data_IF_021748033622
#
_entry.id   IF_021748033622
#
_cell.length_a   1.000
_cell.length_b   1.000
_cell.length_c   1.000
_cell.angle_alpha   90.00
_cell.angle_beta   90.00
_cell.angle_gamma   90.00
#
_symmetry.space_group_name_H-M   'P 1'
#
loop_
_entity.id
_entity.type
_entity.pdbx_description
1 polymer ?
#
# COMPACT_ATOMS: atom_id res chain seq x y z
N UNK A 1 4.86 14.44 -3.94
CA UNK A 1 4.68 13.27 -2.85
C UNK A 1 3.45 12.32 -3.99
N UNK A 2 3.12 11.25 -4.23
CA UNK A 2 2.22 10.54 -4.06
C UNK A 2 2.12 9.60 -2.91
N UNK A 3 1.16 9.23 -2.65
CA UNK A 3 0.58 7.86 -1.64
C UNK A 3 0.75 6.70 -2.44
N UNK A 4 1.46 5.85 -2.04
CA UNK A 4 1.33 4.36 -2.45
C UNK A 4 0.62 3.26 -1.49
N UNK A 5 -0.49 2.84 -1.62
CA UNK A 5 -0.61 1.41 -1.27
C UNK A 5 -0.67 0.13 -1.82
N UNK A 6 0.40 -0.79 -0.94
CA UNK A 6 0.68 -2.23 -1.80
C UNK A 6 -0.06 -3.05 -0.94
N UNK A 7 -1.31 -3.92 -1.03
CA UNK A 7 -1.42 -5.23 -1.35
C UNK A 7 -0.16 -6.25 -1.13
N UNK A 8 -0.13 -7.43 -0.85
CA UNK A 8 1.12 -8.39 -0.86
C UNK A 8 0.87 -9.75 -1.62
N UNK A 9 -0.50 -10.49 -1.29
CA UNK A 9 -0.86 -11.69 -1.96
C UNK A 9 -1.23 -11.58 -3.65
N UNK A 10 -0.89 -12.03 -4.56
CA UNK A 10 -1.17 -12.25 -5.91
C UNK A 10 -0.80 -10.39 -6.43
N UNK A 11 0.07 -9.59 -6.18
CA UNK A 11 -0.28 -8.41 -5.84
C UNK A 11 1.51 -7.90 -6.50
N UNK A 12 2.56 -9.22 -5.40
CA UNK A 12 3.78 -8.48 -5.52
C UNK A 12 4.68 -9.67 -5.39
N UNK A 13 6.14 -9.95 -6.47
CA UNK A 13 6.56 -10.93 -7.07
C UNK A 13 7.01 -12.14 -5.61
N UNK A 14 6.88 -11.82 -4.63
CA UNK A 14 7.18 -12.44 -3.18
C UNK A 14 6.04 -13.61 -2.75
N UNK A 15 4.90 -12.84 -3.57
CA UNK A 15 3.83 -13.65 -3.77
C UNK A 15 3.24 -13.85 -4.71
N UNK A 16 3.69 -13.76 -6.21
CA UNK A 16 2.94 -14.12 -7.19
C UNK A 16 1.86 -14.62 -7.66
N UNK A 17 0.86 -13.77 -8.49
CA UNK A 17 -0.30 -14.58 -9.15
C UNK A 17 0.21 -15.28 -9.99
N UNK A 18 -0.65 -16.80 -10.38
CA UNK A 18 -0.34 -17.75 -11.16
C UNK A 18 -0.20 -17.44 -12.81
N UNK A 19 -0.63 -16.09 -12.93
CA UNK A 19 -0.72 -16.43 -14.21
C UNK A 19 -0.93 -14.38 -14.96
N UNK A 20 -0.51 -13.80 -14.01
CA UNK A 20 -0.71 -12.20 -14.40
C UNK A 20 0.99 -11.75 -14.44
N UNK A 21 1.76 -10.83 -14.45
CA UNK A 21 2.45 -9.80 -14.33
C UNK A 21 1.92 -9.50 -12.74
N UNK A 22 2.93 -9.20 -11.72
CA UNK A 22 3.59 -8.61 -10.53
C UNK A 22 4.20 -7.60 -10.52
N UNK A 23 3.88 -6.95 -9.34
CA UNK A 23 4.81 -5.64 -9.40
C UNK A 23 6.48 -6.24 -8.71
N UNK A 24 7.12 -5.55 -8.95
CA UNK A 24 8.35 -6.48 -8.47
C UNK A 24 8.72 -5.79 -7.12
N UNK A 25 9.25 -6.56 -6.03
CA UNK A 25 9.71 -6.04 -4.59
C UNK A 25 10.44 -5.01 -4.43
N UNK A 26 11.80 -4.86 -5.87
CA UNK A 26 12.58 -3.55 -5.94
C UNK A 26 11.90 -2.29 -6.20
N UNK A 27 10.76 -2.90 -6.62
CA UNK A 27 9.99 -0.99 -7.27
C UNK A 27 9.53 -0.57 -6.36
N UNK A 28 8.89 -1.36 -5.66
CA UNK A 28 8.14 -1.31 -3.73
C UNK A 28 9.48 -0.75 -3.11
N UNK A 29 10.37 -1.04 -3.15
CA UNK A 29 11.81 -0.83 -1.88
C UNK A 29 11.91 0.67 -2.70
N UNK A 30 12.48 0.88 -4.20
CA UNK A 30 12.67 1.89 -4.78
C UNK A 30 11.99 2.98 -4.87
N UNK A 31 10.64 3.15 -5.13
CA UNK A 31 9.44 3.98 -4.41
C UNK A 31 9.93 4.69 -2.88
N UNK A 32 10.10 3.73 -1.99
CA UNK A 32 10.08 4.24 -0.61
C UNK A 32 11.59 4.83 -0.40
N UNK A 33 12.86 4.58 -0.69
CA UNK A 33 14.15 4.38 -0.24
C UNK A 33 14.59 5.76 -1.60
N UNK A 34 13.97 5.87 -2.13
CA UNK A 34 14.75 6.53 -3.20
C UNK A 34 13.81 7.76 -4.14
N UNK A 35 12.54 7.84 -3.47
CA UNK A 35 11.46 8.95 -4.59
C UNK A 35 11.04 9.67 -3.09
N UNK A 36 10.13 10.80 -3.16
CA UNK A 36 10.19 11.57 -1.81
C UNK A 36 8.54 10.97 -1.93
N UNK A 37 8.26 9.58 -2.17
CA UNK A 37 6.72 9.20 -2.19
C UNK A 37 6.41 8.21 -0.90
N UNK A 38 5.35 8.56 -0.29
CA UNK A 38 4.79 7.73 0.59
C UNK A 38 4.37 6.56 0.24
N UNK A 39 4.77 4.72 1.04
CA UNK A 39 4.46 3.57 0.55
C UNK A 39 4.27 2.76 1.71
N UNK A 40 3.19 2.22 1.29
CA UNK A 40 2.41 1.46 3.01
C UNK A 40 2.16 0.27 2.22
N UNK A 41 2.20 -0.93 2.72
CA UNK A 41 1.62 -2.37 3.20
C UNK A 41 0.21 -1.96 3.74
N UNK A 42 -1.10 -2.39 2.66
CA UNK A 42 -1.99 -2.33 3.29
C UNK A 42 -2.78 -3.34 2.75
N UNK A 43 -2.12 -4.54 2.86
CA UNK A 43 -2.55 -6.14 2.59
C UNK A 43 -1.94 -6.31 4.22
N UNK A 44 -1.64 -8.26 3.67
CA UNK A 44 -0.84 -9.25 4.32
C UNK A 44 0.40 -8.17 4.90
N UNK A 45 0.57 -8.30 5.72
CA UNK A 45 1.88 -7.37 6.71
C UNK A 45 3.27 -8.03 7.32
N UNK A 46 3.33 -9.54 5.82
CA UNK A 46 4.48 -10.22 5.56
C UNK A 46 5.50 -8.69 4.56
N UNK A 47 5.02 -8.34 3.94
CA UNK A 47 5.15 -6.78 3.00
C UNK A 47 5.82 -5.61 3.75
N UNK A 48 5.56 -5.63 5.02
CA UNK A 48 5.96 -4.69 5.39
C UNK A 48 7.59 -5.35 5.92
N UNK A 49 7.69 -6.46 6.08
CA UNK A 49 9.29 -6.77 6.53
C UNK A 49 9.39 -6.87 5.01
N UNK A 50 9.72 -7.26 4.02
CA UNK A 50 9.64 -7.93 2.90
C UNK A 50 10.25 -6.47 2.18
N UNK A 51 9.72 -5.54 2.56
CA UNK A 51 9.87 -3.97 1.37
C UNK A 51 10.66 -3.61 2.63
N UNK A 52 10.88 -3.26 4.61
CA UNK A 52 11.14 -2.42 4.72
C UNK A 52 10.03 -1.26 5.12
N UNK A 53 8.76 -0.88 4.43
CA UNK A 53 8.13 -0.09 4.44
C UNK A 53 7.01 -0.08 5.59
N UNK A 54 6.10 1.01 6.16
CA UNK A 54 5.18 0.94 7.33
C UNK A 54 3.90 -0.14 6.62
N UNK A 55 3.88 -0.19 8.00
CA UNK A 55 1.95 -1.34 7.84
C UNK A 55 0.64 -0.48 8.97
N UNK A 56 0.03 -1.41 8.51
CA UNK A 56 -1.40 -0.79 9.04
C UNK A 56 -1.10 -0.33 10.61
N UNK A 57 -0.38 -1.30 11.53
CA UNK A 57 -0.22 -1.06 13.01
C UNK A 57 0.56 0.34 12.95
N UNK A 58 1.35 0.87 12.32
CA UNK A 58 2.07 2.09 12.09
C UNK A 58 0.80 3.23 11.80
N UNK A 59 0.19 3.02 10.76
CA UNK A 59 -1.04 4.00 10.34
C UNK A 59 -1.74 4.08 11.66
N UNK A 60 -2.44 2.99 12.30
CA UNK A 60 -3.02 3.21 12.97
C UNK A 60 -2.49 4.03 14.38
N UNK A 61 -1.33 4.00 14.79
CA UNK A 61 -0.46 4.76 15.72
C UNK A 61 -0.38 6.30 15.35
N UNK A 62 0.16 6.02 14.11
CA UNK A 62 0.04 7.94 13.57
C UNK A 62 -1.16 8.16 13.76
N UNK A 63 -2.40 7.84 13.55
CA UNK A 63 -3.66 8.78 13.26
C UNK A 63 -4.54 9.39 14.20
N UNK A 64 -4.07 8.66 16.03
CA UNK A 64 -5.19 8.97 17.19
C UNK A 64 -6.53 8.60 16.67
N UNK A 65 -6.61 7.96 15.91
CA UNK A 65 -8.47 7.84 15.83
C UNK A 65 -9.36 6.61 16.69
N UNK A 66 -10.01 6.17 16.50
CA UNK A 66 -10.61 5.22 16.47
C UNK A 66 -10.21 3.89 16.53
N UNK A 67 -9.29 3.85 15.90
CA UNK A 67 -8.89 2.62 15.46
C UNK A 67 -7.16 2.43 16.68
N UNK A 68 -6.81 3.81 16.96
CA UNK A 68 -6.11 3.83 17.68
C UNK A 68 -6.99 3.75 19.61
N UNK A 69 -7.63 4.11 19.66
CA UNK A 69 -8.26 3.81 20.92
C UNK A 69 -8.84 2.59 21.69
N UNK A 70 -9.03 1.90 20.15
CA UNK A 70 -9.26 -0.14 20.55
C UNK A 70 -8.27 -0.66 20.35
N UNK A 71 -7.02 -0.34 19.04
CA UNK A 71 -6.21 -1.37 18.72
C UNK A 71 -4.99 -0.08 19.63
N UNK A 72 -4.62 0.63 19.09
CA UNK A 72 -3.80 1.58 19.73
C UNK A 72 -1.93 0.78 19.97
N UNK A 73 -1.22 1.19 21.56
CA UNK A 73 -0.31 0.96 21.62
C UNK A 73 -0.08 -0.86 21.95
N UNK A 74 -1.28 -1.87 22.08
CA UNK A 74 -1.39 -3.49 22.07
C UNK A 74 -1.43 -4.07 20.55
N UNK A 75 -1.19 -3.04 19.36
CA UNK A 75 -1.82 -4.14 18.49
C UNK A 75 -0.28 -4.83 17.97
N UNK A 76 0.97 -4.84 18.68
CA UNK A 76 2.28 -5.96 18.47
C UNK A 76 1.96 -6.70 19.34
N UNK A 77 1.40 -6.50 20.73
CA UNK A 77 1.50 -7.58 21.46
C UNK A 77 0.11 -8.67 22.37
N UNK A 78 -1.30 -7.80 21.21
CA UNK A 78 -2.27 -8.96 21.43
C UNK A 78 -2.87 -9.08 19.87
N UNK A 79 -3.68 -10.30 19.83
CA UNK A 79 -4.36 -11.10 18.39
C UNK A 79 -5.90 -9.62 18.95
N UNK A 80 -6.14 -9.27 17.59
CA UNK A 80 -7.58 -8.62 17.11
C UNK A 80 -8.32 -9.09 16.60
N UNK A 81 -9.63 -9.33 16.93
CA UNK A 81 -11.04 -9.96 16.31
C UNK A 81 -11.39 -9.02 14.88
N UNK A 82 -10.78 -8.07 14.98
CA UNK A 82 -11.39 -6.22 14.23
C UNK A 82 -10.30 -5.59 14.08
N UNK A 83 -10.04 -5.70 12.76
CA UNK A 83 -9.40 -4.70 12.12
C UNK A 83 -10.01 -3.79 11.18
N UNK A 84 -9.11 -2.15 10.64
CA UNK A 84 -9.71 -1.51 9.84
C UNK A 84 -9.79 -2.04 8.43
N UNK A 85 -10.78 -2.60 7.33
CA UNK A 85 -11.35 -2.69 6.40
C UNK A 85 -10.12 -2.12 5.74
N UNK A 86 -9.77 -2.55 4.17
CA UNK A 86 -8.91 -2.35 3.41
C UNK A 86 -9.49 -0.61 2.64
N UNK A 87 -10.52 -0.67 2.76
CA UNK A 87 -11.08 0.93 2.42
C UNK A 87 -10.75 1.79 3.27
N UNK A 88 -10.86 1.19 4.57
CA UNK A 88 -10.63 2.66 6.34
C UNK A 88 -9.08 2.80 6.21
N UNK A 89 -8.35 1.63 5.60
CA UNK A 89 -7.07 1.90 5.71
C UNK A 89 -6.74 2.85 4.63
N UNK A 90 -7.58 2.74 3.32
CA UNK A 90 -6.78 3.84 2.37
C UNK A 90 -7.55 5.23 3.23
N UNK A 91 -8.78 5.59 3.28
CA UNK A 91 -8.99 6.69 3.85
C UNK A 91 -8.31 6.77 5.11
N UNK A 92 -8.41 5.85 6.18
CA UNK A 92 -6.66 6.11 7.03
C UNK A 92 -5.36 6.90 6.13
N UNK A 93 -4.90 6.56 5.04
CA UNK A 93 -3.59 7.02 4.67
C UNK A 93 -4.38 8.56 3.91
N UNK A 94 -5.63 8.48 3.36
CA UNK A 94 -5.93 10.33 2.91
C UNK A 94 -5.89 10.83 4.10
N UNK A 95 -6.09 10.96 5.30
CA UNK A 95 -6.01 11.41 6.87
C UNK A 95 -4.87 11.98 7.06
N UNK A 96 -4.01 10.95 6.81
CA UNK A 96 -2.35 10.95 6.84
C UNK A 96 -1.38 12.11 6.15
N UNK A 97 -2.54 11.66 5.03
CA UNK A 97 -1.63 12.49 3.86
C UNK A 97 -2.39 13.30 3.26
N UNK A 98 -2.93 14.10 3.74
CA UNK A 98 -4.06 14.90 2.99
C UNK A 98 -3.82 15.99 1.60
N UNK A 99 -2.43 16.28 1.71
CA UNK A 99 -1.77 16.84 0.99
C UNK A 99 -0.99 15.94 -0.37
N UNK A 100 -1.19 14.49 -0.50
CA UNK A 100 -0.32 14.08 -1.50
C UNK A 100 -1.12 14.88 -2.65
N UNK A 101 -0.56 14.64 -4.06
CA UNK A 101 -0.95 15.16 -5.19
C UNK A 101 -1.78 14.00 -5.79
N UNK A 102 -1.23 12.62 -5.71
CA UNK A 102 -2.05 11.53 -6.23
C UNK A 102 -1.89 10.25 -5.11
N UNK A 103 -3.22 9.71 -5.06
CA UNK A 103 -3.22 8.19 -3.98
C UNK A 103 -3.55 7.39 -5.35
N UNK A 104 -2.59 6.08 -5.13
CA UNK A 104 -2.38 4.55 -5.58
C UNK A 104 -2.84 3.61 -5.29
N UNK A 105 -3.70 2.74 -5.04
CA UNK A 105 -3.84 1.67 -4.80
C UNK A 105 -3.22 0.47 -5.80
N UNK A 106 -2.50 -0.26 -5.03
CA UNK A 106 -1.89 -1.78 -6.36
C UNK A 106 -2.92 -3.26 -5.52
N UNK A 107 -3.99 -3.51 -5.25
CA UNK A 107 -4.32 -4.45 -4.68
C UNK A 107 -5.12 -5.38 -5.52
N UNK A 108 -4.99 -6.84 -5.32
CA UNK A 108 -6.00 -7.78 -6.24
C UNK A 108 -7.02 -7.71 -5.93
N UNK A 109 -7.87 -7.31 -4.50
CA UNK A 109 -9.61 -6.74 -4.60
C UNK A 109 -9.88 -5.52 -5.21
N UNK A 110 -11.04 -5.48 -5.79
CA UNK A 110 -11.61 -4.15 -6.41
C UNK A 110 -11.74 -3.29 -5.04
N UNK A 111 -11.13 -2.41 -5.46
CA UNK A 111 -11.27 -0.97 -4.56
C UNK A 111 -11.06 0.32 -5.20
N UNK A 112 -11.81 0.21 -6.59
CA UNK A 112 -11.92 1.05 -7.41
C UNK A 112 -13.31 2.19 -7.24
N UNK A 113 -14.23 1.60 -5.99
CA UNK A 113 -15.27 2.52 -5.53
C UNK A 113 -14.74 3.57 -4.13
N UNK A 114 -13.43 2.99 -4.08
CA UNK A 114 -13.10 3.99 -2.94
C UNK A 114 -12.77 5.86 -3.54
N UNK A 115 -13.32 6.19 -3.35
CA UNK A 115 -13.19 7.90 -3.70
C UNK A 115 -11.31 8.73 -4.29
N UNK A 116 -10.94 8.90 -4.42
CA UNK A 116 -9.78 9.85 -5.09
C UNK A 116 -8.31 8.88 -4.96
N UNK A 117 -8.71 7.32 -4.99
CA UNK A 117 -7.81 6.45 -5.06
C UNK A 117 -7.94 5.97 -6.22
N UNK A 118 -6.82 5.86 -7.32
CA UNK A 118 -6.45 5.25 -8.51
C UNK A 118 -6.15 3.81 -8.03
N UNK A 119 -7.19 2.93 -8.36
CA UNK A 119 -7.12 1.59 -8.09
C UNK A 119 -6.42 0.98 -9.65
N UNK A 120 -5.53 -0.01 -9.52
CA UNK A 120 -4.60 -0.73 -9.75
C UNK A 120 -4.95 -2.20 -9.76
N UNK A 121 -5.06 -3.30 -10.72
CA UNK A 121 -4.63 -4.87 -10.53
C UNK A 121 -2.76 -4.71 -10.80
N UNK A 122 -2.12 -5.79 -10.03
CA UNK A 122 -0.97 -5.42 -10.45
C UNK A 122 -0.41 -5.47 -11.73
N UNK A 123 -0.76 -5.92 -12.77
CA UNK A 123 -0.64 -5.85 -13.93
C UNK A 123 -0.93 -5.05 -14.77
N UNK A 124 -1.86 -4.16 -14.32
CA UNK A 124 -2.44 -2.93 -14.87
C UNK A 124 -1.50 -2.02 -14.59
N UNK A 125 -0.76 -2.03 -12.97
CA UNK A 125 0.09 -0.99 -12.68
C UNK A 125 1.84 -1.27 -13.61
N UNK A 126 1.91 -2.72 -13.42
CA UNK A 126 3.24 -2.55 -14.08
C UNK A 126 2.49 -2.20 -15.70
N UNK A 127 1.73 -2.51 -16.12
CA UNK A 127 1.82 -1.68 -17.74
C UNK A 127 1.79 -0.45 -17.54
N UNK A 128 1.12 0.47 -16.88
CA UNK A 128 1.07 1.82 -16.17
C UNK A 128 2.66 2.10 -16.30
N UNK A 129 3.26 1.59 -15.44
CA UNK A 129 4.92 1.88 -15.08
C UNK A 129 5.25 1.94 -16.71
N UNK A 130 5.29 0.65 -17.17
CA UNK A 130 6.32 0.51 -18.23
C UNK A 130 5.88 0.79 -19.48
N UNK A 131 4.43 1.52 -19.93
CA UNK A 131 4.34 2.41 -20.69
C UNK A 131 4.73 3.99 -20.42
N UNK A 132 5.14 4.35 -19.35
CA UNK A 132 5.21 5.75 -18.77
C UNK A 132 3.95 6.63 -18.54
N UNK A 133 3.41 5.46 -17.99
CA UNK A 133 1.69 6.57 -17.51
C UNK A 133 1.82 7.00 -16.27
N UNK A 134 2.58 6.38 -15.38
CA UNK A 134 3.04 6.61 -14.00
C UNK A 134 4.75 7.62 -14.02
N UNK A 135 4.47 9.02 -13.61
CA UNK A 135 5.34 9.81 -14.10
C UNK A 135 6.54 9.59 -12.69
N UNK A 136 7.01 8.38 -12.65
CA UNK A 136 8.13 8.27 -11.60
C UNK A 136 9.04 7.35 -12.23
N UNK A 137 10.19 7.46 -11.89
CA UNK A 137 11.46 6.47 -12.34
C UNK A 137 11.14 4.93 -11.13
N UNK A 138 11.45 4.23 -12.08
CA UNK A 138 11.52 2.56 -11.33
C UNK A 138 12.70 2.03 -12.59
N UNK A 139 13.00 1.22 -11.61
CA UNK A 139 14.66 0.45 -11.92
C UNK A 139 13.99 -0.53 -12.55
N UNK A 140 14.80 -0.75 -13.87
CA UNK A 140 14.50 -2.31 -14.75
C UNK A 140 14.61 -3.59 -13.86
N UNK A 141 13.53 -4.17 -14.64
CA UNK A 141 12.96 -5.58 -13.65
C UNK A 141 14.24 -6.99 -13.89
#
# INVERSE_FOLDING_TARGET
MNVFAFDRDYTVDVSPHPERPVVPLGWIIHLDEETEHEVWAIGNQDLKAEADIPGIQELIRRLDNKWYEKIGERADEEWFDEWPTRKERLRMLEELFPRATEYIVVDDADLSDVERWTHYFAWDFVEAVESGTIDTEFPDK
#
